data_IF_266504724198
#
_entry.id   IF_266504724198
#
_cell.length_a   1.000
_cell.length_b   1.000
_cell.length_c   1.000
_cell.angle_alpha   90.00
_cell.angle_beta   90.00
_cell.angle_gamma   90.00
#
_symmetry.space_group_name_H-M   'P 1'
#
loop_
_entity.id
_entity.type
_entity.pdbx_description
1 polymer ?
#
# COMPACT_ATOMS: atom_id res chain seq x y z
N UNK A 1 -37.80 -66.90 -10.15
CA UNK A 1 -37.54 -67.82 -10.53
C UNK A 1 -37.12 -67.11 -12.23
N UNK A 2 -35.88 -67.69 -12.98
CA UNK A 2 -35.92 -67.21 -14.27
C UNK A 2 -36.41 -65.89 -14.77
N UNK A 3 -35.69 -64.92 -15.79
CA UNK A 3 -33.85 -65.18 -15.77
C UNK A 3 -33.23 -64.75 -16.79
N UNK A 4 -31.90 -63.47 -16.82
CA UNK A 4 -31.44 -63.82 -18.13
C UNK A 4 -31.93 -62.70 -19.22
N UNK A 5 -31.08 -62.03 -20.10
CA UNK A 5 -29.91 -61.62 -20.34
C UNK A 5 -29.52 -60.24 -20.33
N UNK A 6 -28.99 -59.00 -20.14
CA UNK A 6 -27.35 -59.03 -20.23
C UNK A 6 -26.76 -58.28 -21.88
N UNK A 7 -26.00 -57.01 -21.22
CA UNK A 7 -25.05 -56.35 -22.30
C UNK A 7 -25.18 -54.82 -22.62
N UNK A 8 -24.08 -53.87 -22.10
CA UNK A 8 -22.81 -53.68 -22.12
C UNK A 8 -22.01 -54.35 -23.71
N UNK A 9 -21.29 -53.37 -24.48
CA UNK A 9 -20.74 -52.47 -24.05
C UNK A 9 -20.19 -51.87 -25.70
N UNK A 10 -19.94 -50.65 -25.92
CA UNK A 10 -18.25 -49.94 -25.44
C UNK A 10 -18.44 -48.20 -26.03
N UNK A 11 -18.02 -47.01 -26.00
CA UNK A 11 -16.72 -46.29 -25.13
C UNK A 11 -15.37 -46.72 -26.18
N UNK A 12 -15.42 -45.02 -27.31
CA UNK A 12 -14.14 -44.91 -27.40
C UNK A 12 -13.83 -43.14 -27.64
N UNK A 13 -12.77 -42.97 -27.96
CA UNK A 13 -11.99 -41.21 -27.68
C UNK A 13 -11.37 -40.88 -28.58
N UNK A 14 -11.49 -39.47 -28.46
CA UNK A 14 -10.10 -38.17 -28.86
C UNK A 14 -9.95 -38.06 -30.27
N UNK A 15 -10.41 -37.03 -30.80
CA UNK A 15 -9.56 -35.91 -31.52
C UNK A 15 -10.18 -34.37 -31.49
N UNK A 16 -9.68 -33.37 -31.42
CA UNK A 16 -7.87 -32.77 -31.35
C UNK A 16 -7.82 -32.25 -32.41
N UNK A 17 -7.97 -31.66 -33.06
CA UNK A 17 -7.45 -29.95 -34.27
C UNK A 17 -7.47 -28.77 -33.39
N UNK A 18 -6.79 -28.29 -33.72
CA UNK A 18 -6.64 -26.51 -33.60
C UNK A 18 -6.19 -25.46 -34.91
N UNK A 19 -6.62 -24.37 -35.53
CA UNK A 19 -5.69 -23.60 -36.12
C UNK A 19 -5.75 -21.84 -34.85
N UNK A 20 -4.29 -21.45 -35.40
CA UNK A 20 -4.26 -20.02 -35.26
C UNK A 20 -4.26 -19.26 -36.08
N UNK A 21 -5.07 -18.04 -35.78
CA UNK A 21 -4.33 -16.45 -36.36
C UNK A 21 -5.47 -15.59 -36.16
N UNK A 22 -4.26 -14.48 -35.82
CA UNK A 22 -5.39 -13.36 -34.77
C UNK A 22 -4.45 -11.91 -34.36
N UNK A 23 -3.49 -11.40 -34.68
CA UNK A 23 -2.50 -10.62 -34.28
C UNK A 23 -3.30 -9.36 -34.69
N UNK A 24 -4.09 -8.16 -34.04
CA UNK A 24 -3.97 -7.14 -34.32
C UNK A 24 -3.03 -6.12 -33.49
N UNK A 25 -2.31 -4.88 -34.28
CA UNK A 25 -1.81 -3.69 -33.59
C UNK A 25 -2.31 -2.72 -33.87
N UNK A 26 -2.21 -1.78 -32.64
CA UNK A 26 -2.62 -0.59 -33.00
C UNK A 26 -2.23 0.01 -31.51
N UNK A 27 -0.68 0.13 -31.76
CA UNK A 27 -0.43 1.87 -32.20
C UNK A 27 -1.14 3.03 -31.33
N UNK A 28 -0.36 3.39 -30.69
CA UNK A 28 -0.37 4.31 -29.40
C UNK A 28 -0.49 5.96 -30.54
N UNK A 29 -1.19 6.86 -30.03
CA UNK A 29 -0.99 7.88 -30.24
C UNK A 29 -1.44 8.81 -28.71
N UNK A 30 -1.03 10.11 -28.86
CA UNK A 30 -0.54 11.44 -27.88
C UNK A 30 -2.11 12.32 -27.95
N UNK A 31 -2.34 12.39 -26.49
CA UNK A 31 -2.91 14.28 -26.76
C UNK A 31 -3.24 14.49 -25.03
N UNK A 32 -2.22 15.65 -24.99
CA UNK A 32 -1.67 16.82 -23.70
C UNK A 32 -3.10 17.63 -24.14
N UNK A 33 -4.21 17.90 -23.20
CA UNK A 33 -4.38 19.39 -23.03
C UNK A 33 -5.06 19.64 -21.45
N UNK A 34 -3.89 20.15 -20.95
CA UNK A 34 -4.07 20.80 -19.47
C UNK A 34 -5.05 22.00 -19.51
N UNK A 35 -6.63 22.07 -18.92
CA UNK A 35 -7.04 22.78 -18.99
C UNK A 35 -7.81 23.03 -17.10
N UNK A 36 -6.86 24.68 -16.79
CA UNK A 36 -6.75 24.51 -15.34
C UNK A 36 -8.28 25.64 -14.70
N UNK A 37 -9.03 25.15 -14.95
CA UNK A 37 -10.00 26.02 -14.58
C UNK A 37 -10.39 26.25 -12.96
N UNK A 38 -10.50 27.57 -12.22
CA UNK A 38 -10.47 28.21 -10.96
C UNK A 38 -11.80 28.07 -10.19
N UNK A 39 -11.97 27.08 -9.64
CA UNK A 39 -12.55 26.88 -8.37
C UNK A 39 -12.95 28.40 -7.62
N UNK A 40 -14.12 29.15 -7.11
CA UNK A 40 -14.03 30.10 -6.18
C UNK A 40 -15.17 30.13 -5.52
N UNK A 41 -14.44 29.40 -4.33
CA UNK A 41 -16.18 29.50 -2.88
C UNK A 41 -16.54 31.30 -2.65
N UNK A 42 -17.53 30.90 -2.57
CA UNK A 42 -18.22 32.20 -1.17
C UNK A 42 -19.03 31.61 -0.80
N UNK A 43 -18.49 32.00 0.78
CA UNK A 43 -19.43 32.17 1.79
C UNK A 43 -20.87 32.10 1.59
N UNK A 44 -21.78 31.87 2.26
CA UNK A 44 -23.34 32.54 2.75
C UNK A 44 -23.15 32.52 4.27
N UNK A 45 -23.08 33.92 4.81
CA UNK A 45 -23.59 33.65 6.38
C UNK A 45 -25.34 34.20 6.05
N UNK A 46 -25.51 34.24 7.28
CA UNK A 46 -26.76 34.21 7.79
C UNK A 46 -27.40 35.51 7.43
N UNK A 47 -29.06 35.86 7.50
CA UNK A 47 -29.96 36.69 8.18
C UNK A 47 -31.22 36.28 8.39
N UNK A 48 -31.82 36.49 9.46
CA UNK A 48 -33.58 36.21 9.77
C UNK A 48 -34.83 36.42 9.42
N UNK A 49 -35.52 36.16 9.41
CA UNK A 49 -36.72 36.36 9.68
C UNK A 49 -38.54 36.26 9.79
N UNK A 50 -39.18 36.02 11.07
CA UNK A 50 -38.70 36.56 12.28
C UNK A 50 -39.44 35.76 13.02
N UNK A 51 -39.76 35.68 14.83
CA UNK A 51 -40.66 35.21 15.66
C UNK A 51 -41.94 34.63 15.48
N UNK A 52 -42.53 33.89 16.65
CA UNK A 52 -42.38 33.60 17.88
C UNK A 52 -43.44 32.48 18.40
N UNK A 53 -43.24 32.15 19.64
CA UNK A 53 -42.83 33.09 21.15
C UNK A 53 -42.62 31.89 21.84
N UNK A 54 -41.34 31.59 22.99
CA UNK A 54 -41.43 31.57 24.37
C UNK A 54 -42.38 31.25 24.87
N UNK A 55 -42.58 29.90 25.80
CA UNK A 55 -42.27 29.98 27.38
C UNK A 55 -41.76 28.53 28.10
N UNK A 56 -40.83 27.89 28.21
CA UNK A 56 -40.29 28.04 29.98
C UNK A 56 -41.61 26.90 30.89
N UNK A 57 -41.30 25.65 31.10
CA UNK A 57 -41.16 25.33 32.46
C UNK A 57 -41.87 25.23 33.48
N UNK A 58 -42.56 24.12 33.98
CA UNK A 58 -41.59 23.84 35.32
C UNK A 58 -42.36 22.38 35.78
N UNK A 59 -41.66 21.30 36.73
CA UNK A 59 -41.70 20.09 37.55
C UNK A 59 -43.29 20.38 38.55
N UNK A 60 -44.34 19.63 38.56
CA UNK A 60 -43.38 18.63 39.66
C UNK A 60 -44.63 17.52 40.15
N UNK A 61 -44.07 16.36 40.26
CA UNK A 61 -44.13 15.48 41.32
C UNK A 61 -45.48 14.56 41.93
N UNK A 62 -45.74 13.80 41.03
CA UNK A 62 -45.95 11.99 41.85
C UNK A 62 -47.14 11.48 42.48
N UNK A 63 -47.41 10.22 42.62
CA UNK A 63 -47.28 9.30 43.81
C UNK A 63 -48.97 9.17 43.74
N UNK A 64 -49.47 7.47 43.88
CA UNK A 64 -50.34 6.36 44.60
C UNK A 64 -51.69 6.73 43.77
N UNK A 65 -52.45 5.84 44.87
CA UNK A 65 -52.45 4.57 44.22
C UNK A 65 -53.99 3.82 44.79
N UNK A 66 -54.12 2.42 44.15
CA UNK A 66 -55.50 1.38 44.68
C UNK A 66 -56.76 2.30 44.87
N UNK A 67 -58.02 1.66 44.19
CA UNK A 67 -59.29 1.09 45.36
C UNK A 67 -60.08 1.88 44.81
N UNK A 68 -61.48 1.61 44.51
CA UNK A 68 -62.36 0.98 45.13
C UNK A 68 -63.49 1.73 45.99
N UNK A 69 -64.43 2.10 45.32
CA UNK A 69 -65.98 2.90 46.21
C UNK A 69 -67.40 3.24 45.72
N UNK A 70 -68.10 2.52 45.78
CA UNK A 70 -69.70 2.23 45.30
C UNK A 70 -70.19 3.83 45.75
N UNK A 71 -71.22 4.43 44.88
CA UNK A 71 -72.39 5.19 44.78
C UNK A 71 -73.31 5.35 45.78
N UNK A 72 -73.41 6.59 45.68
CA UNK A 72 -74.94 7.60 45.49
C UNK A 72 -74.90 8.81 45.69
N UNK A 73 -75.81 9.65 44.85
CA UNK A 73 -76.45 10.84 44.43
C UNK A 73 -76.28 11.56 45.03
N UNK A 74 -76.54 13.29 44.33
CA UNK A 74 -77.72 13.40 44.14
C UNK A 74 -77.97 15.21 44.16
N UNK A 75 -78.37 15.45 42.55
CA UNK A 75 -79.14 17.04 42.39
C UNK A 75 -78.66 17.96 43.56
N UNK A 76 -78.19 19.21 42.81
CA UNK A 76 -78.51 20.13 42.55
C UNK A 76 -78.36 20.81 41.61
N UNK A 77 -79.11 21.57 40.89
CA UNK A 77 -78.93 22.49 39.66
C UNK A 77 -78.28 24.15 39.56
N UNK A 78 -77.13 24.46 38.74
CA UNK A 78 -77.72 25.51 38.25
C UNK A 78 -77.59 26.20 36.99
N UNK A 79 -77.63 27.11 36.60
CA UNK A 79 -77.93 26.92 35.10
C UNK A 79 -77.87 28.58 34.24
N UNK A 80 -76.60 28.27 33.42
CA UNK A 80 -75.61 29.55 32.99
C UNK A 80 -75.76 29.09 31.50
N UNK A 81 -76.18 30.18 30.40
CA UNK A 81 -75.47 30.25 29.62
C UNK A 81 -76.17 30.04 27.84
N UNK A 82 -77.24 30.12 27.55
CA UNK A 82 -77.70 29.62 26.16
C UNK A 82 -77.00 30.96 25.04
N UNK A 83 -75.98 30.14 24.30
CA UNK A 83 -75.53 30.89 23.37
C UNK A 83 -76.10 29.79 21.99
N UNK A 84 -76.48 30.29 20.73
CA UNK A 84 -76.98 29.65 19.53
C UNK A 84 -75.58 29.18 18.81
N UNK A 85 -74.80 27.90 18.94
CA UNK A 85 -74.23 27.31 17.82
C UNK A 85 -75.28 26.75 16.83
N UNK A 86 -75.05 27.27 15.59
CA UNK A 86 -76.02 26.02 14.35
C UNK A 86 -75.44 24.66 14.48
N UNK A 87 -76.89 24.50 15.30
CA UNK A 87 -76.65 23.08 15.50
C UNK A 87 -76.65 22.09 13.98
N UNK A 88 -75.64 21.42 13.94
CA UNK A 88 -75.23 20.05 13.50
C UNK A 88 -76.00 19.21 13.77
N UNK A 89 -77.38 18.82 13.28
CA UNK A 89 -78.29 17.92 14.22
C UNK A 89 -77.73 16.04 14.02
N UNK A 90 -76.45 15.90 14.79
CA UNK A 90 -76.26 14.91 14.82
C UNK A 90 -77.09 14.39 15.62
N UNK A 91 -78.03 13.46 15.16
CA UNK A 91 -79.04 12.57 15.97
C UNK A 91 -78.22 11.73 17.31
N UNK A 92 -78.67 11.79 18.23
CA UNK A 92 -77.64 11.60 19.49
C UNK A 92 -78.48 10.40 19.89
N UNK A 93 -79.35 9.91 19.37
CA UNK A 93 -80.05 8.62 19.51
C UNK A 93 -80.07 7.46 18.50
N UNK A 94 -79.24 8.08 17.34
CA UNK A 94 -78.48 7.33 16.89
C UNK A 94 -77.13 7.02 16.90
N UNK A 95 -76.64 8.02 17.48
CA UNK A 95 -74.99 7.74 17.34
C UNK A 95 -74.77 7.16 18.76
N UNK A 96 -75.80 7.11 19.74
CA UNK A 96 -75.86 6.75 21.16
C UNK A 96 -76.41 4.98 20.75
N UNK A 97 -76.90 4.26 19.48
CA UNK A 97 -77.16 3.58 19.34
C UNK A 97 -76.33 2.89 18.26
N UNK A 98 -75.45 3.29 17.48
CA UNK A 98 -74.50 3.00 16.91
C UNK A 98 -72.93 3.10 17.62
N UNK A 99 -72.97 3.53 18.69
CA UNK A 99 -72.08 2.94 19.94
C UNK A 99 -72.16 2.01 21.08
N UNK A 100 -73.68 1.81 21.59
CA UNK A 100 -73.82 0.51 21.80
C UNK A 100 -73.31 -0.87 20.86
N UNK A 101 -74.26 -0.70 19.83
CA UNK A 101 -73.84 -1.78 18.93
C UNK A 101 -72.19 -2.05 18.72
N UNK A 102 -71.46 -1.25 18.56
CA UNK A 102 -70.36 -1.03 17.94
C UNK A 102 -69.73 -1.79 19.44
N UNK A 103 -70.00 -1.39 20.44
CA UNK A 103 -69.72 -1.70 21.77
C UNK A 103 -69.70 -3.15 22.15
N UNK A 104 -70.95 -3.65 21.96
CA UNK A 104 -71.43 -4.90 21.84
C UNK A 104 -70.86 -5.96 20.72
N UNK A 105 -70.41 -5.39 19.28
CA UNK A 105 -69.64 -6.25 18.67
C UNK A 105 -68.06 -6.33 18.92
N UNK A 106 -67.23 -5.15 19.75
CA UNK A 106 -66.07 -5.01 20.03
C UNK A 106 -66.30 -5.67 21.27
N UNK A 107 -67.49 -5.93 22.23
CA UNK A 107 -67.20 -7.41 23.26
C UNK A 107 -67.25 -8.73 22.81
N UNK A 108 -68.07 -8.88 21.78
CA UNK A 108 -68.18 -10.41 21.17
C UNK A 108 -66.83 -10.72 20.23
N UNK A 109 -66.19 -9.55 19.86
CA UNK A 109 -65.01 -10.18 18.82
C UNK A 109 -63.85 -10.04 20.12
N UNK A 110 -63.73 -9.45 21.45
CA UNK A 110 -62.90 -9.57 22.28
C UNK A 110 -63.49 -10.86 22.99
N UNK A 111 -64.53 -11.61 23.28
CA UNK A 111 -64.76 -12.67 23.99
C UNK A 111 -63.87 -14.01 22.62
N UNK A 112 -64.59 -13.59 21.25
CA UNK A 112 -64.24 -14.55 20.59
C UNK A 112 -62.47 -14.75 19.77
N UNK A 113 -62.29 -13.49 20.23
CA UNK A 113 -60.57 -13.78 20.05
C UNK A 113 -59.52 -14.06 21.35
N UNK A 114 -60.35 -14.26 22.56
CA UNK A 114 -59.72 -14.80 24.07
C UNK A 114 -60.16 -16.50 23.71
N UNK A 115 -60.92 -16.71 22.94
CA UNK A 115 -61.55 -18.16 22.72
C UNK A 115 -60.10 -19.10 21.93
N UNK A 116 -60.15 -18.04 20.85
CA UNK A 116 -59.16 -18.40 19.31
C UNK A 116 -57.51 -18.59 20.37
N UNK A 117 -57.35 -17.14 21.33
CA UNK A 117 -55.78 -17.33 21.83
C UNK A 117 -55.77 -18.92 22.67
N UNK A 118 -56.62 -18.92 23.82
CA UNK A 118 -56.61 -20.31 24.31
C UNK A 118 -56.39 -21.53 23.35
N UNK A 119 -57.59 -21.75 22.38
CA UNK A 119 -57.37 -22.85 21.32
C UNK A 119 -56.11 -22.75 20.64
N UNK A 120 -55.51 -21.56 20.35
CA UNK A 120 -53.99 -21.74 19.81
C UNK A 120 -53.01 -21.82 21.33
N UNK A 121 -53.07 -21.34 22.15
CA UNK A 121 -52.00 -22.00 23.37
C UNK A 121 -52.39 -23.26 23.79
N UNK A 122 -52.85 -23.65 23.73
CA UNK A 122 -53.30 -25.63 23.69
C UNK A 122 -52.71 -26.01 22.27
N UNK A 123 -52.55 -25.31 21.22
CA UNK A 123 -52.13 -25.94 19.96
C UNK A 123 -50.93 -26.06 20.21
N UNK A 124 -50.10 -25.06 20.66
CA UNK A 124 -48.55 -24.97 20.47
C UNK A 124 -48.05 -25.72 22.52
N UNK A 125 -49.06 -25.42 22.93
CA UNK A 125 -48.47 -26.73 23.75
C UNK A 125 -48.69 -28.32 23.28
N UNK A 126 -49.61 -28.57 23.20
CA UNK A 126 -49.67 -30.14 22.13
C UNK A 126 -48.38 -30.05 21.19
N UNK A 127 -47.56 -29.46 20.61
CA UNK A 127 -46.49 -29.72 19.87
C UNK A 127 -45.46 -29.08 20.68
N UNK A 128 -45.39 -29.17 21.88
CA UNK A 128 -44.41 -28.67 22.77
C UNK A 128 -43.47 -27.18 22.11
N UNK A 129 -44.40 -26.15 21.23
CA UNK A 129 -44.20 -24.72 20.84
C UNK A 129 -44.31 -23.82 21.99
N UNK A 130 -43.78 -24.12 23.48
CA UNK A 130 -43.94 -23.37 24.78
C UNK A 130 -43.10 -22.49 24.32
N UNK A 131 -42.59 -21.93 23.32
CA UNK A 131 -41.23 -20.92 23.63
C UNK A 131 -42.01 -19.49 22.87
N UNK A 132 -43.42 -20.04 22.13
CA UNK A 132 -44.03 -18.77 21.24
C UNK A 132 -45.22 -18.79 22.56
N UNK A 133 -45.30 -19.05 23.17
CA UNK A 133 -46.33 -18.65 24.57
C UNK A 133 -45.26 -17.81 25.88
N UNK A 134 -44.44 -17.45 25.35
CA UNK A 134 -43.24 -16.05 26.49
C UNK A 134 -43.51 -15.30 26.18
N UNK A 135 -44.33 -14.05 26.63
CA UNK A 135 -44.38 -12.47 26.64
C UNK A 135 -43.28 -12.36 25.87
N UNK A 136 -43.28 -11.88 24.22
CA UNK A 136 -41.96 -11.55 23.78
C UNK A 136 -41.20 -10.24 24.52
N UNK A 137 -40.15 -9.94 24.52
CA UNK A 137 -39.27 -8.78 25.25
C UNK A 137 -39.25 -7.86 24.18
N UNK A 138 -39.86 -7.05 24.65
CA UNK A 138 -40.53 -5.57 24.16
C UNK A 138 -41.57 -5.70 23.10
N UNK A 139 -42.28 -6.54 23.41
CA UNK A 139 -43.96 -6.49 22.74
C UNK A 139 -44.59 -5.39 22.40
N UNK A 140 -44.42 -4.50 23.40
CA UNK A 140 -44.75 -2.94 23.34
C UNK A 140 -44.77 -1.75 22.56
N UNK A 141 -43.07 -2.18 22.68
CA UNK A 141 -42.50 -1.76 21.78
C UNK A 141 -42.13 -2.12 19.91
N UNK A 142 -42.85 -3.26 19.88
CA UNK A 142 -43.06 -4.15 18.60
C UNK A 142 -44.31 -3.47 18.37
N UNK A 143 -45.32 -3.81 19.11
CA UNK A 143 -46.95 -3.13 19.16
C UNK A 143 -47.07 -1.32 18.70
N UNK A 144 -46.30 -0.61 19.22
CA UNK A 144 -46.17 0.87 19.11
C UNK A 144 -45.32 1.13 17.54
N UNK A 145 -44.25 -0.49 17.26
CA UNK A 145 -43.37 -0.08 15.70
C UNK A 145 -44.42 -0.39 14.75
N UNK A 146 -45.51 -1.18 14.86
CA UNK A 146 -46.58 -2.11 14.31
C UNK A 146 -47.72 -0.95 14.05
N UNK A 147 -48.03 -0.16 14.96
CA UNK A 147 -49.33 0.95 15.02
C UNK A 147 -48.42 2.26 13.83
N UNK A 148 -47.37 2.37 13.81
CA UNK A 148 -46.43 3.75 13.54
C UNK A 148 -46.56 3.12 12.01
N UNK A 149 -46.25 1.78 11.55
CA UNK A 149 -46.11 1.50 10.66
C UNK A 149 -47.94 1.24 9.82
N UNK A 150 -48.79 1.07 10.37
CA UNK A 150 -49.79 0.93 10.17
C UNK A 150 -50.29 2.68 9.37
N UNK A 151 -50.29 3.31 10.40
CA UNK A 151 -50.42 4.90 9.91
C UNK A 151 -49.45 5.34 9.14
N UNK A 152 -48.77 4.73 8.90
CA UNK A 152 -47.44 5.32 7.90
C UNK A 152 -48.17 4.69 6.31
N UNK A 153 -48.91 3.56 6.67
CA UNK A 153 -49.22 2.74 5.61
C UNK A 153 -50.59 3.13 5.09
N UNK A 154 -51.10 4.20 5.92
CA UNK A 154 -52.47 4.60 5.66
C UNK A 154 -52.02 6.07 5.41
N UNK A 155 -51.18 6.97 5.39
CA UNK A 155 -50.51 8.41 4.87
C UNK A 155 -50.02 8.02 3.81
N UNK A 156 -49.91 6.63 3.31
CA UNK A 156 -49.53 6.29 1.48
C UNK A 156 -50.54 5.81 0.99
N UNK A 157 -51.58 5.06 1.57
CA UNK A 157 -52.81 5.06 0.86
C UNK A 157 -53.32 6.42 0.79
N UNK A 158 -53.62 7.20 1.58
CA UNK A 158 -54.56 8.58 0.91
C UNK A 158 -53.65 9.16 0.19
N UNK A 159 -52.14 9.23 0.37
CA UNK A 159 -51.13 9.88 -0.71
C UNK A 159 -52.03 9.04 -2.37
N UNK A 160 -51.54 7.84 -2.52
CA UNK A 160 -52.27 7.29 -3.37
C UNK A 160 -53.59 7.43 -4.39
N UNK A 161 -54.52 7.60 -2.99
CA UNK A 161 -55.86 7.74 -3.78
C UNK A 161 -56.30 8.78 -4.06
N UNK A 162 -55.31 10.55 -3.41
CA UNK A 162 -55.34 11.33 -4.08
C UNK A 162 -54.69 11.64 -5.26
N UNK A 163 -53.16 11.05 -5.39
CA UNK A 163 -52.93 11.34 -6.94
C UNK A 163 -53.73 10.35 -8.07
N UNK A 164 -53.96 9.46 -7.40
CA UNK A 164 -55.29 8.55 -8.47
C UNK A 164 -56.75 9.70 -8.83
N UNK A 165 -57.11 10.43 -7.81
CA UNK A 165 -57.84 11.26 -8.30
C UNK A 165 -57.79 12.44 -8.88
N UNK A 166 -56.58 13.29 -8.70
CA UNK A 166 -56.13 13.72 -9.43
C UNK A 166 -55.97 13.67 -10.96
N UNK A 167 -55.02 12.37 -10.69
CA UNK A 167 -55.19 11.59 -12.29
C UNK A 167 -56.34 11.47 -13.27
N UNK A 168 -57.44 11.19 -12.06
CA UNK A 168 -58.52 10.81 -13.04
C UNK A 168 -59.05 12.33 -14.12
N UNK A 169 -59.39 12.94 -12.31
CA UNK A 169 -59.56 14.70 -13.00
C UNK A 169 -58.94 15.42 -14.45
N UNK A 170 -57.34 14.73 -14.31
CA UNK A 170 -56.68 15.56 -15.30
C UNK A 170 -56.92 14.96 -16.77
N UNK A 171 -57.07 14.30 -16.59
CA UNK A 171 -57.49 12.47 -17.43
C UNK A 171 -59.13 13.08 -18.26
N UNK A 172 -60.20 13.39 -17.45
CA UNK A 172 -61.03 13.80 -17.79
C UNK A 172 -61.05 15.22 -18.45
N UNK A 173 -60.61 16.02 -17.86
CA UNK A 173 -60.46 17.61 -18.63
C UNK A 173 -59.68 17.30 -19.88
N UNK A 174 -58.70 16.58 -20.17
CA UNK A 174 -58.26 15.68 -21.75
C UNK A 174 -58.71 15.35 -22.34
N UNK A 175 -60.13 14.47 -21.98
CA UNK A 175 -61.41 14.10 -22.69
C UNK A 175 -62.12 14.94 -23.35
N UNK A 176 -62.98 15.52 -22.18
CA UNK A 176 -63.81 16.78 -22.64
C UNK A 176 -63.15 17.91 -23.88
N UNK A 177 -61.88 17.83 -23.37
CA UNK A 177 -60.98 19.50 -24.38
C UNK A 177 -60.64 18.44 -25.50
N UNK A 178 -60.44 17.75 -25.68
CA UNK A 178 -60.02 16.58 -26.73
C UNK A 178 -61.66 16.60 -27.69
N UNK A 179 -63.04 15.90 -27.23
CA UNK A 179 -64.04 15.83 -28.14
C UNK A 179 -64.49 16.79 -28.56
N UNK A 180 -64.43 18.05 -27.47
CA UNK A 180 -64.93 19.32 -27.95
C UNK A 180 -64.32 20.03 -29.47
N UNK A 181 -63.04 19.63 -29.17
CA UNK A 181 -61.77 20.28 -30.28
C UNK A 181 -62.18 19.49 -31.77
N UNK A 182 -62.65 17.82 -31.32
CA UNK A 182 -63.14 17.04 -32.29
C UNK A 182 -64.47 16.96 -33.39
N UNK A 183 -65.26 17.36 -32.23
CA UNK A 183 -66.48 17.64 -32.87
C UNK A 183 -66.55 18.62 -33.51
N UNK A 184 -65.65 20.06 -32.94
CA UNK A 184 -65.82 21.20 -33.74
C UNK A 184 -64.41 21.35 -35.09
N UNK A 185 -63.49 20.29 -35.26
CA UNK A 185 -63.29 19.97 -36.58
C UNK A 185 -64.22 19.51 -37.73
N UNK A 186 -64.71 18.45 -37.09
CA UNK A 186 -65.96 17.43 -37.70
C UNK A 186 -66.75 18.33 -38.28
N UNK A 187 -67.45 19.14 -37.55
CA UNK A 187 -68.29 20.33 -37.69
C UNK A 187 -67.69 21.30 -39.37
N UNK A 188 -66.86 21.65 -38.76
CA UNK A 188 -65.75 22.73 -40.08
C UNK A 188 -65.62 21.76 -41.24
N UNK A 189 -64.98 20.43 -41.23
CA UNK A 189 -65.09 19.57 -42.07
C UNK A 189 -66.18 19.73 -43.07
N UNK A 190 -67.39 18.80 -42.57
CA UNK A 190 -68.92 18.69 -42.76
C UNK A 190 -69.16 20.24 -43.52
N UNK A 191 -69.02 21.23 -42.89
CA UNK A 191 -69.44 22.55 -43.51
C UNK A 191 -68.91 22.76 -44.69
N UNK A 192 -67.41 22.06 -44.76
CA UNK A 192 -66.52 22.21 -46.21
C UNK A 192 -66.88 21.48 -47.28
N UNK A 193 -67.33 20.02 -47.27
CA UNK A 193 -68.28 19.46 -47.86
C UNK A 193 -69.25 19.33 -48.41
N UNK A 194 -69.80 20.62 -47.49
CA UNK A 194 -71.44 20.92 -48.28
C UNK A 194 -71.05 21.95 -49.25
N UNK A 195 -70.00 22.83 -48.72
CA UNK A 195 -69.51 24.13 -49.59
C UNK A 195 -69.02 23.59 -51.02
N UNK A 196 -68.22 22.81 -51.00
CA UNK A 196 -67.31 21.81 -52.12
C UNK A 196 -68.46 21.32 -52.78
N UNK A 197 -69.84 20.79 -52.14
CA UNK A 197 -70.57 19.79 -52.81
C UNK A 197 -71.86 21.16 -53.36
N UNK A 198 -72.09 22.08 -53.12
CA UNK A 198 -72.58 23.33 -53.52
C UNK A 198 -72.57 23.52 -54.74
N UNK A 199 -71.15 24.06 -54.48
CA UNK A 199 -70.16 24.78 -55.32
C UNK A 199 -70.08 23.81 -56.69
N UNK A 200 -69.83 22.79 -56.67
CA UNK A 200 -69.15 21.91 -57.35
C UNK A 200 -70.75 20.75 -57.90
N UNK A 201 -71.79 21.75 -57.62
CA UNK A 201 -72.78 20.87 -58.61
C UNK A 201 -73.17 22.13 -60.05
N UNK A 202 -73.30 21.93 -60.69
CA UNK A 202 -73.68 22.79 -62.02
C UNK A 202 -72.12 23.52 -62.80
N UNK A 203 -71.00 23.24 -61.74
CA UNK A 203 -69.85 23.35 -62.60
C UNK A 203 -69.34 22.57 -64.23
N UNK A 204 -68.68 23.36 -64.90
CA UNK A 204 -68.75 22.95 -65.95
C UNK A 204 -66.68 21.92 -66.67
N UNK A 205 -66.54 21.33 -67.33
CA UNK A 205 -65.04 20.94 -68.01
C UNK A 205 -64.89 22.02 -68.44
N UNK A 206 -64.16 22.60 -68.50
CA UNK A 206 -63.36 23.83 -69.18
C UNK A 206 -62.96 23.04 -70.66
N UNK A 207 -62.47 21.99 -70.83
CA UNK A 207 -61.78 21.65 -71.83
C UNK A 207 -62.95 20.62 -72.51
N UNK A 208 -63.87 20.58 -72.27
CA UNK A 208 -65.09 19.99 -73.07
C UNK A 208 -66.42 20.67 -73.21
N UNK A 209 -66.32 21.61 -72.25
CA UNK A 209 -67.90 22.68 -72.73
C UNK A 209 -69.27 21.77 -71.76
N UNK A 210 -69.07 19.84 -71.45
CA UNK A 210 -69.89 19.99 -70.98
C UNK A 210 -69.99 20.04 -68.90
N UNK A 211 -71.14 20.27 -68.50
CA UNK A 211 -71.33 20.22 -67.04
C UNK A 211 -71.03 18.33 -66.42
N UNK A 212 -70.25 18.86 -64.87
CA UNK A 212 -69.49 17.77 -64.03
C UNK A 212 -70.96 16.99 -63.60
N UNK A 213 -71.24 16.03 -63.85
CA UNK A 213 -72.28 15.26 -63.19
C UNK A 213 -72.28 14.94 -62.23
N UNK A 214 -73.08 15.33 -60.88
CA UNK A 214 -72.95 15.29 -59.39
C UNK A 214 -72.43 14.06 -58.83
N UNK A 215 -72.76 13.17 -59.54
CA UNK A 215 -71.81 11.80 -58.92
C UNK A 215 -70.62 11.54 -58.70
N UNK A 216 -70.24 12.76 -60.13
CA UNK A 216 -68.72 12.94 -59.81
C UNK A 216 -67.66 13.24 -59.17
N UNK A 217 -68.99 14.34 -58.54
CA UNK A 217 -68.60 15.42 -57.39
C UNK A 217 -68.65 14.92 -55.93
N UNK A 218 -69.93 13.94 -55.94
CA UNK A 218 -69.47 13.16 -54.83
C UNK A 218 -68.60 11.80 -54.66
N UNK A 219 -68.00 11.41 -56.23
CA UNK A 219 -66.71 10.24 -56.19
C UNK A 219 -65.43 11.64 -55.94
N UNK A 220 -65.21 12.81 -56.08
CA UNK A 220 -64.19 13.46 -55.37
C UNK A 220 -64.48 13.45 -53.76
N UNK A 221 -65.56 13.89 -53.27
CA UNK A 221 -65.62 14.24 -52.31
C UNK A 221 -65.59 13.27 -51.01
N UNK A 222 -65.71 11.97 -51.17
CA UNK A 222 -65.90 11.02 -50.55
C UNK A 222 -64.42 10.17 -51.10
N UNK A 223 -63.94 10.66 -52.31
CA UNK A 223 -62.03 10.10 -52.10
C UNK A 223 -61.51 10.90 -50.89
N UNK A 224 -61.80 12.50 -50.98
CA UNK A 224 -61.35 13.69 -50.20
C UNK A 224 -61.75 13.24 -48.87
N UNK A 225 -62.44 12.57 -48.03
CA UNK A 225 -63.01 12.22 -46.96
C UNK A 225 -62.35 10.74 -46.83
N UNK A 226 -61.96 9.81 -47.56
CA UNK A 226 -60.96 8.68 -47.09
C UNK A 226 -59.74 8.90 -47.35
N UNK A 227 -58.91 10.07 -47.94
CA UNK A 227 -57.93 10.75 -47.73
C UNK A 227 -57.70 11.46 -46.47
N UNK A 228 -58.66 12.39 -46.02
CA UNK A 228 -57.92 12.47 -44.66
C UNK A 228 -58.05 12.15 -43.34
N UNK A 229 -59.39 10.86 -43.62
CA UNK A 229 -59.16 9.51 -43.07
C UNK A 229 -57.60 8.89 -42.87
N UNK A 230 -56.91 8.80 -44.49
CA UNK A 230 -55.60 8.29 -43.99
C UNK A 230 -54.70 8.95 -43.39
N UNK A 231 -54.93 10.52 -43.74
CA UNK A 231 -53.83 11.17 -43.34
C UNK A 231 -53.52 11.20 -41.89
N UNK A 232 -54.77 11.63 -41.44
CA UNK A 232 -55.13 11.35 -39.94
C UNK A 232 -54.76 10.28 -39.22
N UNK A 233 -55.30 8.70 -39.59
CA UNK A 233 -54.50 7.50 -38.77
C UNK A 233 -52.88 7.69 -39.31
N UNK A 234 -52.64 8.19 -40.21
CA UNK A 234 -51.00 8.20 -41.05
C UNK A 234 -49.90 8.89 -39.63
N UNK A 235 -51.04 10.00 -39.36
CA UNK A 235 -50.45 10.83 -38.26
C UNK A 235 -49.97 10.74 -37.06
N UNK A 236 -51.53 10.13 -36.50
CA UNK A 236 -51.43 9.40 -35.54
C UNK A 236 -50.52 8.41 -34.89
N UNK A 237 -50.53 7.31 -36.02
CA UNK A 237 -48.61 6.50 -36.08
C UNK A 237 -47.77 6.72 -36.11
N UNK A 238 -47.55 7.92 -36.74
CA UNK A 238 -45.87 8.64 -36.65
C UNK A 238 -45.68 9.46 -35.58
N UNK A 239 -46.96 9.92 -34.48
CA UNK A 239 -47.24 10.23 -33.35
C UNK A 239 -46.40 9.37 -32.15
N UNK A 240 -47.54 8.24 -32.39
CA UNK A 240 -47.21 6.88 -31.36
C UNK A 240 -45.79 6.44 -31.91
N UNK A 241 -45.47 6.37 -32.76
CA UNK A 241 -44.04 6.17 -32.62
C UNK A 241 -42.87 7.17 -32.15
N UNK A 242 -42.87 8.29 -33.25
CA UNK A 242 -42.16 9.12 -32.03
C UNK A 242 -41.90 9.31 -30.53
N UNK A 243 -43.54 9.03 -29.84
CA UNK A 243 -43.39 9.02 -28.60
C UNK A 243 -42.37 7.76 -27.64
N UNK A 244 -42.79 6.61 -28.83
CA UNK A 244 -42.16 4.73 -28.28
C UNK A 244 -40.61 5.36 -28.50
N UNK A 245 -40.27 5.90 -29.75
CA UNK A 245 -39.01 6.06 -30.03
C UNK A 245 -38.15 7.19 -28.26
N UNK A 246 -38.88 8.23 -28.04
CA UNK A 246 -38.74 9.19 -27.01
C UNK A 246 -38.59 8.45 -25.48
N UNK A 247 -39.67 7.47 -25.36
CA UNK A 247 -39.62 6.64 -24.12
C UNK A 247 -38.59 5.76 -24.02
N UNK A 248 -38.31 4.69 -25.33
CA UNK A 248 -37.20 3.45 -25.54
C UNK A 248 -35.58 4.85 -25.37
N UNK A 249 -35.64 6.32 -25.77
CA UNK A 249 -34.23 7.04 -25.51
C UNK A 249 -34.05 7.28 -23.91
N UNK A 250 -35.44 7.62 -23.49
CA UNK A 250 -34.99 7.70 -21.78
C UNK A 250 -34.91 6.68 -21.36
N UNK A 251 -35.06 5.44 -21.35
CA UNK A 251 -34.96 4.24 -20.92
C UNK A 251 -33.39 3.53 -20.85
N UNK A 252 -33.07 3.83 -23.03
CA UNK A 252 -31.53 3.98 -22.89
C UNK A 252 -30.70 4.94 -21.60
N UNK A 253 -31.34 6.44 -21.89
CA UNK A 253 -29.96 7.24 -20.64
C UNK A 253 -30.23 6.84 -19.61
N UNK A 254 -31.78 6.60 -19.04
CA UNK A 254 -31.78 5.89 -17.51
C UNK A 254 -31.16 4.43 -16.66
N UNK A 255 -30.44 4.05 -18.26
CA UNK A 255 -29.99 2.69 -17.94
C UNK A 255 -27.94 3.15 -18.17
N UNK A 256 -27.65 4.01 -19.02
CA UNK A 256 -26.70 4.21 -19.00
C UNK A 256 -26.03 5.72 -17.64
N UNK A 257 -26.54 6.04 -16.77
CA UNK A 257 -26.91 6.44 -15.58
C UNK A 257 -27.10 5.58 -14.10
N UNK A 258 -26.02 5.18 -13.71
CA UNK A 258 -26.32 4.63 -12.37
C UNK A 258 -26.86 5.62 -11.09
N UNK A 259 -26.73 7.36 -12.06
CA UNK A 259 -27.76 7.90 -10.78
C UNK A 259 -27.03 9.70 -11.64
N UNK A 260 -27.44 11.11 -10.98
CA UNK A 260 -27.26 12.07 -11.44
C UNK A 260 -25.93 12.56 -11.22
N UNK A 261 -25.24 12.39 -12.64
CA UNK A 261 -23.69 12.74 -13.09
C UNK A 261 -22.70 11.16 -13.14
N UNK A 262 -23.62 10.08 -12.67
CA UNK A 262 -22.60 8.76 -12.74
C UNK A 262 -22.83 7.77 -14.12
N UNK A 263 -22.12 7.89 -14.77
CA UNK A 263 -22.22 7.05 -15.83
C UNK A 263 -21.49 5.47 -15.57
N UNK A 264 -22.32 4.18 -16.45
CA UNK A 264 -22.13 3.18 -16.76
C UNK A 264 -20.63 2.93 -16.85
N UNK A 265 -20.41 3.54 -17.92
CA UNK A 265 -19.10 3.64 -18.45
C UNK A 265 -17.80 4.45 -17.54
N UNK A 266 -18.25 5.05 -16.85
CA UNK A 266 -16.87 5.69 -15.56
C UNK A 266 -16.90 4.92 -14.58
N UNK A 267 -17.95 3.73 -14.21
CA UNK A 267 -17.44 2.90 -13.74
C UNK A 267 -16.61 1.56 -14.10
N UNK A 268 -17.03 1.15 -15.28
CA UNK A 268 -16.05 0.39 -15.77
C UNK A 268 -14.85 0.88 -16.32
N UNK A 269 -14.64 1.75 -16.29
CA UNK A 269 -13.15 2.33 -16.88
C UNK A 269 -12.93 2.70 -15.03
N UNK A 270 -12.98 2.88 -14.03
CA UNK A 270 -12.47 3.06 -12.49
C UNK A 270 -12.43 1.59 -11.85
N UNK A 271 -13.20 0.87 -12.56
CA UNK A 271 -12.64 -1.02 -12.48
C UNK A 271 -11.46 -1.36 -13.43
N UNK A 272 -11.68 -0.97 -14.48
CA UNK A 272 -10.01 -1.56 -15.34
C UNK A 272 -9.16 -0.57 -14.61
N UNK A 273 -9.27 0.69 -13.98
CA UNK A 273 -7.90 1.71 -13.64
C UNK A 273 -7.64 0.93 -12.30
N UNK A 274 -8.60 0.20 -11.39
CA UNK A 274 -8.21 -0.37 -10.02
C UNK A 274 -7.76 -1.77 -10.15
N UNK A 275 -8.09 -2.75 -11.42
CA UNK A 275 -7.24 -3.66 -11.69
C UNK A 275 -5.68 -3.39 -12.04
N UNK A 276 -5.70 -2.17 -13.03
CA UNK A 276 -4.29 -1.98 -13.02
C UNK A 276 -3.26 -1.12 -11.77
N UNK A 277 -4.01 -1.06 -11.19
CA UNK A 277 -3.16 -0.85 -9.89
C UNK A 277 -2.64 -1.83 -9.09
N UNK A 278 -3.82 -2.89 -9.14
CA UNK A 278 -3.57 -3.78 -8.25
C UNK A 278 -2.08 -4.49 -8.49
N UNK A 279 -2.44 -4.91 -10.06
CA UNK A 279 -1.59 -5.85 -10.27
C UNK A 279 0.06 -4.62 -10.81
N UNK A 280 0.00 -3.41 -10.98
CA UNK A 280 1.38 -2.61 -10.57
C UNK A 280 1.91 -2.63 -8.92
N UNK A 281 1.17 -2.84 -8.02
CA UNK A 281 1.28 -3.23 -6.90
C UNK A 281 2.17 -4.67 -6.44
N UNK A 282 1.00 -5.79 -7.20
CA UNK A 282 1.78 -7.06 -6.88
C UNK A 282 3.03 -6.96 -7.65
N UNK A 283 3.63 -6.52 -8.84
CA UNK A 283 4.65 -6.21 -9.45
C UNK A 283 5.77 -5.64 -8.73
N UNK A 284 5.26 -4.64 -7.94
CA UNK A 284 6.32 -3.95 -6.81
C UNK A 284 6.77 -4.70 -5.45
N UNK A 285 5.50 -5.38 -5.14
CA UNK A 285 5.98 -6.18 -3.99
C UNK A 285 6.80 -7.08 -4.60
N UNK A 286 6.43 -8.09 -5.92
CA UNK A 286 7.12 -8.99 -6.12
C UNK A 286 8.47 -8.41 -6.11
N UNK A 287 9.31 -7.37 -6.36
CA UNK A 287 10.31 -6.92 -6.70
C UNK A 287 10.99 -6.39 -5.17
N UNK A 288 9.98 -6.23 -4.32
CA UNK A 288 10.93 -5.97 -2.81
C UNK A 288 10.90 -7.00 -2.23
N UNK A 289 10.18 -8.11 -2.63
CA UNK A 289 10.95 -9.77 -2.00
C UNK A 289 11.89 -10.08 -2.76
N UNK A 290 12.24 -9.62 -3.96
CA UNK A 290 13.50 -10.17 -4.61
C UNK A 290 14.32 -8.95 -4.60
N UNK A 291 14.41 -7.48 -3.91
CA UNK A 291 15.32 -7.16 -3.05
C UNK A 291 15.62 -7.61 -1.65
N UNK A 292 14.58 -8.02 -0.89
CA UNK A 292 14.64 -8.41 0.40
C UNK A 292 15.32 -9.94 0.41
N UNK A 293 15.48 -10.50 -0.23
CA UNK A 293 16.25 -11.76 -0.74
C UNK A 293 17.71 -11.58 -0.85
N UNK A 294 17.90 -10.92 -1.69
CA UNK A 294 19.47 -10.16 -1.82
C UNK A 294 19.95 -9.64 -0.79
N UNK A 295 19.06 -8.79 -0.15
CA UNK A 295 19.81 -8.07 0.90
C UNK A 295 20.17 -8.94 2.42
N UNK A 296 19.40 -10.52 2.46
CA UNK A 296 20.05 -11.52 3.14
C UNK A 296 21.02 -12.39 2.36
N UNK A 297 20.94 -12.40 0.93
CA UNK A 297 22.25 -13.09 0.77
C UNK A 297 23.60 -12.54 1.07
N UNK A 298 23.63 -10.95 0.64
CA UNK A 298 24.50 -9.75 1.01
C UNK A 298 24.87 -10.42 2.15
N UNK A 299 24.12 -10.13 3.30
CA UNK A 299 24.13 -10.07 4.92
C UNK A 299 24.94 -11.36 5.29
N UNK A 300 24.33 -12.48 4.72
CA UNK A 300 25.44 -13.78 4.41
C UNK A 300 26.64 -13.32 4.01
N UNK A 301 27.30 -13.03 2.61
CA UNK A 301 28.37 -12.96 2.46
C UNK A 301 29.18 -12.18 3.55
N UNK A 302 28.54 -10.94 3.78
CA UNK A 302 29.18 -10.12 5.12
C UNK A 302 29.55 -10.72 6.31
N UNK A 303 28.93 -11.73 6.49
CA UNK A 303 29.12 -12.35 7.87
C UNK A 303 30.06 -13.18 7.44
N UNK A 304 30.35 -14.20 6.16
CA UNK A 304 31.37 -15.17 5.96
C UNK A 304 32.63 -13.96 5.69
N UNK A 305 32.54 -12.77 5.17
CA UNK A 305 34.21 -11.45 4.96
C UNK A 305 34.37 -11.75 6.74
N UNK A 306 33.61 -11.20 7.26
CA UNK A 306 33.72 -10.92 8.66
C UNK A 306 34.55 -12.19 9.54
N UNK A 307 33.76 -13.70 9.45
CA UNK A 307 34.33 -14.72 9.96
C UNK A 307 35.89 -14.92 8.94
N UNK A 308 36.08 -14.88 7.37
CA UNK A 308 37.20 -14.86 7.39
C UNK A 308 38.68 -13.82 7.90
N UNK A 309 37.68 -12.77 8.39
CA UNK A 309 38.83 -11.78 8.55
C UNK A 309 39.48 -11.66 10.03
N UNK A 310 38.47 -12.02 10.81
CA UNK A 310 38.96 -12.81 12.46
C UNK A 310 39.77 -13.99 12.05
N UNK A 311 39.58 -15.13 11.04
CA UNK A 311 40.34 -16.05 11.12
C UNK A 311 42.17 -15.39 10.70
N UNK A 312 41.80 -14.62 9.42
CA UNK A 312 43.35 -14.59 8.92
C UNK A 312 43.92 -13.22 10.31
N UNK A 313 43.01 -12.71 11.47
CA UNK A 313 43.35 -11.85 11.89
C UNK A 313 44.30 -12.29 13.16
N UNK A 314 43.58 -14.15 13.52
CA UNK A 314 44.00 -14.34 14.51
C UNK A 314 45.31 -14.91 13.67
N UNK A 315 45.75 -15.68 12.21
CA UNK A 315 46.79 -15.80 11.72
C UNK A 315 47.81 -14.91 11.87
N UNK A 316 47.47 -13.73 11.62
CA UNK A 316 48.99 -12.98 12.00
C UNK A 316 49.23 -12.87 13.15
N UNK A 317 48.24 -12.73 14.16
CA UNK A 317 48.55 -12.99 15.46
C UNK A 317 49.59 -14.22 16.42
N UNK A 318 48.92 -15.54 15.43
CA UNK A 318 50.00 -16.12 16.04
C UNK A 318 51.87 -16.12 14.62
N UNK A 319 51.55 -15.58 13.68
CA UNK A 319 52.99 -15.17 13.20
C UNK A 319 53.73 -14.01 13.34
N UNK A 320 52.59 -13.38 14.40
CA UNK A 320 53.68 -12.25 14.98
C UNK A 320 54.46 -13.06 16.45
N UNK A 321 53.75 -13.67 17.22
CA UNK A 321 54.51 -14.58 18.38
C UNK A 321 55.71 -15.35 17.49
N UNK A 322 55.11 -16.13 16.58
CA UNK A 322 56.58 -16.83 15.93
C UNK A 322 57.60 -15.93 15.54
N UNK A 323 57.76 -14.64 14.81
CA UNK A 323 58.50 -13.84 14.99
C UNK A 323 59.37 -13.56 16.10
N UNK A 324 58.23 -13.56 17.47
CA UNK A 324 59.26 -12.28 18.48
C UNK A 324 60.17 -13.44 19.47
N UNK A 325 59.38 -14.93 19.02
CA UNK A 325 60.32 -15.99 19.33
C UNK A 325 61.55 -16.34 18.47
N UNK A 326 61.68 -15.80 17.26
CA UNK A 326 62.57 -16.06 16.00
C UNK A 326 63.14 -14.93 16.97
N UNK A 327 63.09 -13.76 16.41
CA UNK A 327 63.56 -12.17 17.32
C UNK A 327 64.89 -12.92 18.54
N UNK A 328 63.73 -13.54 19.70
CA UNK A 328 64.46 -13.52 21.34
C UNK A 328 65.29 -14.63 20.67
N UNK A 329 65.40 -15.68 19.99
CA UNK A 329 67.05 -16.58 19.72
C UNK A 329 67.83 -15.79 18.71
N UNK A 330 67.34 -14.95 18.20
CA UNK A 330 68.54 -14.29 17.69
C UNK A 330 69.46 -13.25 18.28
N UNK A 331 68.66 -12.36 19.12
CA UNK A 331 68.88 -11.83 20.52
C UNK A 331 69.98 -12.66 21.17
N UNK A 332 69.78 -13.71 21.60
CA UNK A 332 70.28 -14.74 22.51
C UNK A 332 71.25 -15.68 21.78
N UNK A 333 71.37 -15.48 20.50
CA UNK A 333 72.67 -15.80 19.32
C UNK A 333 73.95 -14.60 19.40
N UNK A 334 72.42 -13.76 19.79
CA UNK A 334 74.05 -12.45 19.14
C UNK A 334 75.12 -12.16 20.15
N UNK A 335 74.07 -12.21 21.70
CA UNK A 335 74.84 -12.33 22.76
C UNK A 335 75.91 -13.13 23.35
N UNK A 336 75.48 -14.38 22.91
CA UNK A 336 76.40 -15.19 23.36
C UNK A 336 77.62 -15.27 21.94
N UNK A 337 77.51 -14.82 20.67
CA UNK A 337 78.42 -14.50 19.76
C UNK A 337 79.05 -13.34 20.61
N UNK A 338 78.69 -12.47 20.75
CA UNK A 338 79.63 -11.30 21.62
C UNK A 338 80.23 -11.82 23.17
N UNK A 339 79.75 -12.29 23.59
CA UNK A 339 80.49 -13.21 24.61
C UNK A 339 81.62 -14.07 24.29
N UNK A 340 81.60 -14.72 23.61
CA UNK A 340 82.77 -15.87 22.69
C UNK A 340 83.59 -15.17 22.18
N UNK A 341 83.64 -13.81 21.31
CA UNK A 341 84.40 -13.04 21.24
C UNK A 341 85.03 -12.59 21.95
N UNK A 342 84.29 -11.56 22.97
CA UNK A 342 85.08 -11.11 24.42
C UNK A 342 86.06 -12.33 24.99
N UNK A 343 85.66 -12.88 24.87
CA UNK A 343 86.90 -14.54 25.85
C UNK A 343 87.83 -14.57 24.81
N UNK A 344 87.25 -14.64 23.69
CA UNK A 344 88.71 -14.86 22.46
C UNK A 344 89.29 -13.46 22.74
N UNK A 345 88.77 -12.54 22.66
CA UNK A 345 90.38 -11.06 22.99
C UNK A 345 90.62 -11.15 24.10
N UNK A 346 90.08 -11.51 25.49
CA UNK A 346 90.68 -11.54 27.02
C UNK A 346 92.25 -12.82 26.33
N UNK A 347 92.02 -13.90 26.28
CA UNK A 347 92.31 -14.69 25.43
C UNK A 347 93.65 -14.50 24.46
N UNK A 348 93.22 -13.99 23.50
CA UNK A 348 94.65 -13.56 22.84
C UNK A 348 95.36 -12.47 23.53
N UNK A 349 94.74 -10.99 24.25
CA UNK A 349 95.54 -10.14 24.94
C UNK A 349 96.08 -10.75 26.18
N UNK A 350 95.71 -11.72 26.89
CA UNK A 350 96.94 -12.60 27.88
C UNK A 350 97.51 -13.33 27.10
N UNK A 351 97.70 -13.74 26.09
CA UNK A 351 98.68 -14.55 24.90
C UNK A 351 99.62 -13.35 24.65
N UNK A 352 99.09 -11.72 24.03
CA UNK A 352 100.14 -10.79 23.49
C UNK A 352 101.00 -10.52 24.70
N UNK A 353 100.14 -10.71 26.01
CA UNK A 353 100.99 -10.00 27.59
C UNK A 353 102.43 -11.07 28.03
N UNK A 354 101.68 -12.43 27.34
CA UNK A 354 103.17 -13.69 28.28
C UNK A 354 103.95 -13.48 26.90
N UNK A 355 103.63 -13.32 26.13
CA UNK A 355 104.61 -12.84 24.88
C UNK A 355 105.51 -11.85 25.07
N UNK A 356 104.64 -10.91 25.64
CA UNK A 356 105.79 -9.69 26.00
C UNK A 356 106.73 -10.46 27.40
N UNK A 357 105.87 -10.96 28.52
CA UNK A 357 106.88 -11.13 29.55
C UNK A 357 107.74 -12.14 29.47
N UNK A 358 108.01 -13.47 28.71
CA UNK A 358 108.19 -14.26 27.99
C UNK A 358 110.09 -13.64 27.34
N UNK A 359 109.16 -12.52 26.42
CA UNK A 359 110.29 -11.89 25.49
C UNK A 359 111.26 -12.39 24.34
N UNK A 360 112.14 -12.27 24.23
CA UNK A 360 112.49 -13.27 23.16
C UNK A 360 113.05 -14.70 23.11
N UNK A 361 112.22 -15.40 24.49
CA UNK A 361 112.11 -16.53 24.47
C UNK A 361 111.11 -17.40 23.10
N UNK A 362 109.66 -16.46 23.38
CA UNK A 362 108.74 -17.21 21.83
C UNK A 362 109.32 -16.26 20.66
N UNK A 363 110.28 -16.09 20.64
CA UNK A 363 111.17 -15.55 18.89
C UNK A 363 112.56 -16.37 18.74
N UNK A 364 112.08 -17.27 18.69
CA UNK A 364 113.70 -18.58 18.98
C UNK A 364 114.77 -18.25 17.81
N UNK A 365 114.26 -17.49 16.50
CA UNK A 365 115.22 -17.43 15.24
C UNK A 365 115.94 -15.91 16.08
N UNK A 366 115.11 -15.06 16.42
CA UNK A 366 115.89 -13.65 16.94
C UNK A 366 116.54 -14.02 18.42
N UNK A 367 116.45 -15.03 19.30
CA UNK A 367 117.48 -15.28 20.52
C UNK A 367 118.54 -15.99 19.61
N UNK A 368 118.74 -16.71 18.76
CA UNK A 368 119.94 -17.01 18.11
C UNK A 368 120.51 -16.37 17.57
N UNK A 369 120.18 -15.10 16.66
CA UNK A 369 120.69 -14.02 16.37
C UNK A 369 121.30 -13.05 17.18
N UNK A 370 120.45 -13.04 18.46
CA UNK A 370 121.04 -12.45 20.04
C UNK A 370 122.58 -13.08 20.29
N UNK A 371 122.50 -14.40 20.45
CA UNK A 371 123.20 -15.49 20.78
C UNK A 371 124.52 -15.63 20.31
N UNK A 372 124.30 -15.82 18.72
CA UNK A 372 125.37 -15.19 17.23
C UNK A 372 126.20 -14.01 17.54
N UNK A 373 125.16 -12.93 17.82
CA UNK A 373 125.87 -11.30 18.10
C UNK A 373 127.13 -11.50 19.40
N UNK A 374 126.44 -12.41 20.49
CA UNK A 374 127.34 -12.30 21.98
C UNK A 374 128.69 -13.27 21.62
N UNK A 375 128.46 -14.65 20.99
CA UNK A 375 129.10 -15.05 20.39
C UNK A 375 130.43 -14.43 19.74
N UNK A 376 130.01 -13.11 18.78
CA UNK A 376 131.40 -12.75 17.84
C UNK A 376 131.93 -11.30 19.42
N UNK A 377 130.94 -11.09 19.67
CA UNK A 377 131.82 -9.74 21.09
C UNK A 377 132.53 -10.38 21.53
N UNK A 378 132.49 -11.98 22.09
CA UNK A 378 133.39 -12.87 22.99
C UNK A 378 134.60 -13.04 21.79
N UNK A 379 134.37 -13.42 20.55
CA UNK A 379 135.36 -13.34 19.58
C UNK A 379 136.69 -12.56 19.75
N UNK A 380 135.71 -10.54 19.39
CA UNK A 380 136.10 -10.01 19.43
C UNK A 380 136.97 -9.45 20.36
N UNK A 381 136.33 -9.56 21.38
CA UNK A 381 137.16 -9.04 23.02
C UNK A 381 138.56 -10.10 23.35
N UNK A 382 138.52 -11.22 22.48
CA UNK A 382 139.56 -12.16 22.44
C UNK A 382 140.57 -11.99 21.69
N UNK A 383 140.20 -11.57 20.48
CA UNK A 383 140.78 -10.54 19.62
C UNK A 383 141.92 -9.35 20.23
N UNK A 384 140.71 -8.48 20.68
CA UNK A 384 141.52 -7.44 21.34
C UNK A 384 142.23 -7.75 22.45
N UNK A 385 142.60 -8.64 23.17
CA UNK A 385 143.67 -9.35 24.10
C UNK A 385 144.58 -9.81 23.12
N UNK A 386 144.62 -10.65 22.29
CA UNK A 386 145.44 -10.90 21.59
C UNK A 386 146.31 -9.65 21.02
N UNK A 387 145.58 -8.93 20.26
CA UNK A 387 146.64 -7.67 20.26
C UNK A 387 146.96 -6.87 21.03
N UNK A 388 146.25 -6.73 22.17
CA UNK A 388 146.66 -6.19 23.53
C UNK A 388 148.33 -6.53 24.01
N UNK A 389 148.28 -8.21 24.03
CA UNK A 389 149.52 -9.06 24.03
C UNK A 389 150.40 -8.95 23.24
N UNK A 390 150.25 -8.92 21.71
CA UNK A 390 151.15 -8.22 20.86
C UNK A 390 151.88 -6.68 20.98
N UNK A 391 151.18 -5.43 21.49
CA UNK A 391 151.68 -4.54 21.59
C UNK A 391 151.81 -4.75 22.90
N UNK A 392 152.11 -5.38 23.99
CA UNK A 392 153.06 -5.91 24.87
C UNK A 392 154.09 -6.14 24.63
N UNK A 393 154.03 -7.61 23.85
CA UNK A 393 155.70 -8.07 23.27
C UNK A 393 156.38 -6.89 21.95
N UNK A 394 155.55 -5.99 21.45
CA UNK A 394 156.73 -4.99 20.61
C UNK A 394 157.19 -3.93 21.77
N UNK A 395 156.44 -3.83 23.02
CA UNK A 395 156.38 -2.69 23.81
C UNK A 395 157.66 -3.05 24.78
N UNK A 396 157.98 -4.62 24.98
CA UNK A 396 158.66 -4.63 25.77
C UNK A 396 160.61 -5.14 24.48
N UNK A 397 160.39 -5.58 23.21
CA UNK A 397 161.13 -5.34 22.46
C UNK A 397 161.93 -3.89 22.37
N UNK A 398 161.18 -2.76 21.63
CA UNK A 398 161.25 -1.65 21.73
C UNK A 398 162.28 -1.32 23.20
N UNK A 399 162.01 -1.80 24.35
CA UNK A 399 162.58 -1.40 25.74
C UNK A 399 163.96 -2.39 25.35
N UNK A 400 164.19 -3.20 25.10
CA UNK A 400 165.48 -3.54 25.13
C UNK A 400 166.30 -3.15 24.05
N UNK A 401 165.60 -2.77 22.39
CA UNK A 401 166.15 -1.85 21.72
C UNK A 401 167.10 -0.80 22.38
N UNK A 402 165.91 -0.13 23.26
CA UNK A 402 166.49 1.35 23.77
C UNK A 402 167.68 1.26 24.85
N UNK A 403 167.67 -0.60 25.28
CA UNK A 403 168.51 -0.66 26.60
C UNK A 403 170.18 -0.78 25.76
N UNK A 404 170.32 -1.75 24.44
CA UNK A 404 171.24 -2.03 23.96
C UNK A 404 172.26 -0.42 23.05
N UNK A 405 171.48 0.61 22.38
CA UNK A 405 171.76 1.59 22.39
C UNK A 405 172.39 2.48 23.12
N UNK A 406 171.60 2.58 24.17
CA UNK A 406 172.44 3.31 25.81
C UNK A 406 173.83 2.43 26.46
N UNK A 407 173.54 0.95 26.03
CA UNK A 407 175.21 0.72 26.29
C UNK A 407 176.19 1.34 25.80
N UNK A 408 176.47 1.04 24.52
CA UNK A 408 177.02 1.26 22.78
C UNK A 408 177.40 3.43 23.28
N UNK A 409 176.96 4.01 24.52
CA UNK A 409 176.83 5.35 24.11
C UNK A 409 178.36 5.74 25.79
N UNK A 410 177.96 4.75 26.66
CA UNK A 410 179.18 5.17 27.95
C UNK A 410 180.30 5.13 28.11
N UNK A 411 180.94 4.17 26.78
CA UNK A 411 182.37 3.83 26.42
C UNK A 411 183.64 5.05 26.16
N UNK A 412 183.38 6.31 26.25
CA UNK A 412 184.55 7.20 25.29
C UNK A 412 184.50 8.34 25.86
N UNK A 413 183.96 8.57 27.28
CA UNK A 413 184.48 9.57 28.32
C UNK A 413 184.75 10.15 29.13
N UNK A 414 185.91 9.13 29.60
CA UNK A 414 186.98 9.85 30.92
C UNK A 414 188.21 9.30 30.81
N UNK A 415 189.02 10.08 29.91
CA UNK A 415 190.46 9.95 29.57
C UNK A 415 191.55 11.09 29.98
N UNK A 416 190.18 12.19 30.21
CA UNK A 416 191.66 13.44 30.75
C UNK A 416 190.71 14.13 31.84
N UNK A 417 191.32 14.88 33.07
CA UNK A 417 192.94 14.97 33.85
C UNK A 417 192.82 15.14 34.37
N UNK A 418 193.73 14.38 35.73
CA UNK A 418 193.85 14.61 36.74
C UNK A 418 193.46 12.94 37.59
#
# INVERSE_FOLDING_TARGET
MTGTKENKTKEETKSKAKPKAGQVTVAETEAKTDAKHKASEPEEEEDEGSSGSSSTTTKSKASKESSEGEVKGRDESQQIGNAPLGGIYIDREEYLAAHRELTMERQHQQVLNNILHRRLAEYYKKRKCEHVLKPLEGAVDLEEKYQQKLLSYEELKEKAEREIADIRKKVSEVEETYAGRHEHANKKFEGLQHLERSTGSGLIYSRKGKPIADKTVERFLTLQRRKSEQSSALCLRYIRARNAVAELEAIVKNLETLGPGLYVYQYEQLNIDNQNYNTKIEEREDELIKNRTKCTEHNQILAHIREKMHHTDEVIDFAECDLGDAEMEFYRAREDLGMIKSRRNKLRWSLEEERLKAGLLTRKDLLRDFQASLDEVVQLGQRKKQLETQVSRASKELRHARKTVLAQSNLHHRHHVG
#
